data_IF_068122910530
#
_entry.id   IF_068122910530
#
_cell.length_a   1.000
_cell.length_b   1.000
_cell.length_c   1.000
_cell.angle_alpha   90.00
_cell.angle_beta   90.00
_cell.angle_gamma   90.00
#
_symmetry.space_group_name_H-M   'P 1'
#
loop_
_entity.id
_entity.type
_entity.pdbx_description
1 polymer ?
#
# COMPACT_ATOMS: atom_id res chain seq x y z
N UNK A 1 7.07 16.61 13.20
CA UNK A 1 6.70 18.01 11.78
C UNK A 1 6.71 16.52 10.86
N UNK A 2 5.74 16.48 10.50
CA UNK A 2 5.45 14.74 9.35
C UNK A 2 5.88 16.09 7.80
N UNK A 3 7.49 15.87 7.57
CA UNK A 3 7.63 16.18 6.70
C UNK A 3 7.48 14.94 5.49
N UNK A 4 6.30 14.27 4.92
CA UNK A 4 5.82 13.62 3.67
C UNK A 4 5.31 14.76 2.24
N UNK A 5 6.43 14.33 1.45
CA UNK A 5 6.52 15.17 0.44
C UNK A 5 5.54 14.86 -0.53
N UNK A 6 4.67 14.75 -1.02
CA UNK A 6 4.05 14.17 -2.45
C UNK A 6 4.66 14.38 -3.64
N UNK A 7 5.23 12.98 -4.24
CA UNK A 7 6.22 13.11 -5.15
C UNK A 7 4.39 13.21 -6.72
N UNK A 8 3.98 12.25 -6.05
CA UNK A 8 2.66 12.46 -6.92
C UNK A 8 2.10 11.06 -6.98
N UNK A 9 1.05 10.72 -7.80
CA UNK A 9 0.35 9.71 -8.14
C UNK A 9 1.10 8.11 -8.88
N UNK A 10 0.96 7.29 -8.23
CA UNK A 10 1.56 5.66 -9.08
C UNK A 10 0.28 4.67 -8.91
N UNK A 11 0.39 3.91 -10.23
CA UNK A 11 -0.14 2.56 -10.03
C UNK A 11 0.64 1.89 -10.42
N UNK A 12 0.80 0.41 -9.33
CA UNK A 12 1.48 -0.21 -9.47
C UNK A 12 0.46 -1.97 -10.15
N UNK A 13 1.32 -2.42 -11.28
CA UNK A 13 0.48 -3.20 -11.61
C UNK A 13 0.71 -4.87 -11.29
N UNK A 14 -0.18 -5.72 -11.17
CA UNK A 14 0.28 -6.85 -10.82
C UNK A 14 -0.16 -6.82 -9.11
N UNK A 15 -0.90 -6.05 -8.29
CA UNK A 15 -1.35 -6.31 -7.43
C UNK A 15 -2.66 -6.00 -7.30
N UNK A 16 -3.38 -6.53 -6.14
CA UNK A 16 -5.13 -6.34 -5.83
C UNK A 16 -4.97 -5.73 -4.29
N UNK A 17 -6.28 -5.09 -4.45
CA UNK A 17 -6.54 -3.87 -3.16
C UNK A 17 -7.87 -4.54 -2.44
N UNK A 18 -7.53 -5.11 -1.13
CA UNK A 18 -8.37 -5.62 -0.52
C UNK A 18 -8.72 -4.78 0.63
N UNK A 19 -10.08 -4.67 0.89
CA UNK A 19 -10.60 -4.33 2.07
C UNK A 19 -10.63 -5.09 3.24
N UNK A 20 -9.85 -4.76 4.44
CA UNK A 20 -9.60 -5.08 5.68
C UNK A 20 -10.77 -4.64 6.97
N UNK A 21 -11.64 -3.84 6.28
CA UNK A 21 -12.35 -3.58 7.24
C UNK A 21 -12.60 -1.85 7.25
N UNK A 22 -11.09 -1.48 8.20
CA UNK A 22 -10.92 -0.17 8.20
C UNK A 22 -9.70 0.51 7.37
N UNK A 23 -8.51 -0.14 6.98
CA UNK A 23 -7.23 0.01 6.02
C UNK A 23 -7.91 -1.25 5.19
N UNK A 24 -6.88 -0.12 3.66
CA UNK A 24 -6.76 -1.47 2.70
C UNK A 24 -5.25 -2.37 2.94
N UNK A 25 -5.26 -3.58 2.32
CA UNK A 25 -4.67 -4.44 1.88
C UNK A 25 -4.06 -4.40 0.97
N UNK A 26 -2.99 -4.70 0.24
CA UNK A 26 -2.47 -4.56 -1.22
C UNK A 26 -1.96 -6.29 -0.84
N UNK A 27 -2.08 -6.80 -1.74
CA UNK A 27 -1.39 -8.75 -2.04
C UNK A 27 -1.21 -8.52 -3.42
N UNK A 28 -0.36 -9.08 -3.98
CA UNK A 28 0.26 -9.67 -5.14
C UNK A 28 -0.75 -10.61 -5.64
N UNK A 29 -1.15 -9.85 -7.12
CA UNK A 29 -2.44 -10.41 -7.95
C UNK A 29 -2.22 -10.03 -9.05
N UNK A 30 -3.36 -10.45 -10.01
CA UNK A 30 -3.83 -9.82 -11.62
C UNK A 30 -4.90 -9.02 -11.41
N UNK A 31 -4.01 -7.46 -10.59
CA UNK A 31 -4.98 -6.64 -10.93
C UNK A 31 -3.86 -5.27 -11.40
N UNK A 32 -4.31 -4.25 -10.69
CA UNK A 32 -3.71 -2.91 -10.45
C UNK A 32 -3.70 -2.24 -9.22
N UNK A 33 -3.24 -1.59 -8.73
CA UNK A 33 -3.84 -0.67 -7.53
C UNK A 33 -3.04 0.84 -7.78
N UNK A 34 -3.70 1.84 -7.62
CA UNK A 34 -3.70 3.29 -7.63
C UNK A 34 -2.99 3.43 -6.24
N UNK A 35 -2.36 4.18 -6.12
CA UNK A 35 -1.92 5.21 -4.89
C UNK A 35 -1.04 6.25 -5.12
N UNK A 36 -0.50 6.68 -3.96
CA UNK A 36 0.54 7.85 -4.13
C UNK A 36 1.95 7.30 -3.65
N UNK A 37 2.78 8.29 -4.29
CA UNK A 37 4.07 8.18 -3.88
C UNK A 37 4.37 9.35 -2.78
N UNK A 38 5.05 8.77 -1.59
CA UNK A 38 5.17 10.21 -0.60
C UNK A 38 6.75 10.02 -0.02
N UNK A 39 7.26 10.93 -0.35
CA UNK A 39 8.66 10.91 0.51
C UNK A 39 9.09 11.24 2.06
N UNK A 40 9.07 10.43 2.69
CA UNK A 40 9.28 10.99 3.80
C UNK A 40 10.60 10.61 4.41
N UNK A 41 11.17 11.33 6.09
CA UNK A 41 12.30 11.31 6.21
C UNK A 41 12.55 9.40 7.19
N UNK A 42 13.59 9.49 7.16
CA UNK A 42 14.19 7.84 7.22
C UNK A 42 13.75 7.53 8.85
N UNK A 43 13.61 8.87 9.78
CA UNK A 43 13.13 9.00 11.39
C UNK A 43 11.87 8.50 10.97
N UNK A 44 10.66 8.82 10.09
CA UNK A 44 9.27 8.53 9.79
C UNK A 44 9.26 7.09 9.23
N UNK A 45 9.84 6.79 8.62
CA UNK A 45 9.71 6.01 8.08
C UNK A 45 10.02 4.59 9.16
N UNK A 46 10.71 4.55 9.86
CA UNK A 46 11.32 3.76 10.64
C UNK A 46 10.15 3.63 12.01
N UNK A 47 9.70 4.30 12.27
CA UNK A 47 8.66 4.76 13.03
C UNK A 47 7.62 4.47 12.75
N UNK A 48 7.26 4.32 11.69
CA UNK A 48 6.05 3.45 10.30
C UNK A 48 6.49 2.13 10.36
N UNK A 49 7.50 1.76 9.87
CA UNK A 49 7.99 -0.02 10.56
C UNK A 49 7.88 -0.47 11.64
N UNK A 50 8.53 0.09 13.22
CA UNK A 50 7.97 -0.25 13.97
C UNK A 50 6.23 -0.41 14.70
N UNK A 51 5.52 0.34 13.91
CA UNK A 51 4.38 0.20 14.12
C UNK A 51 3.89 -0.83 13.12
N UNK A 52 3.90 -1.42 11.81
CA UNK A 52 3.16 -1.86 10.85
C UNK A 52 3.66 -3.14 11.18
N UNK A 53 5.32 -3.36 11.46
CA UNK A 53 5.82 -4.92 10.83
C UNK A 53 5.99 -5.66 12.35
N UNK A 54 5.32 -4.95 13.43
CA UNK A 54 5.72 -5.53 15.02
C UNK A 54 4.57 -6.80 14.76
N UNK A 55 3.73 -6.80 13.93
CA UNK A 55 2.54 -7.63 14.29
C UNK A 55 2.83 -8.93 12.75
N UNK A 56 4.12 -9.03 12.29
CA UNK A 56 4.11 -9.70 10.65
C UNK A 56 3.58 -9.90 10.22
N UNK A 57 2.26 -8.86 9.66
CA UNK A 57 1.16 -8.58 9.15
C UNK A 57 1.57 -8.29 7.58
N UNK A 58 2.43 -7.60 7.29
CA UNK A 58 2.50 -7.09 6.14
C UNK A 58 4.38 -7.39 5.85
N UNK A 59 4.87 -7.35 4.65
CA UNK A 59 5.65 -7.59 3.98
C UNK A 59 5.86 -6.48 3.68
N UNK A 60 7.35 -5.57 3.62
CA UNK A 60 8.09 -4.71 2.68
C UNK A 60 8.74 -5.40 1.83
N UNK A 61 8.28 -4.12 1.17
CA UNK A 61 8.74 -4.94 -0.49
C UNK A 61 9.35 -3.62 -1.27
N UNK A 62 10.42 -3.77 -1.75
CA UNK A 62 11.09 -2.76 -2.60
C UNK A 62 10.42 -2.24 -3.83
N UNK A 63 9.59 -1.39 -4.50
CA UNK A 63 9.16 -1.17 -5.75
C UNK A 63 9.77 0.28 -6.64
N UNK A 64 10.24 -0.27 -7.68
CA UNK A 64 10.45 0.82 -8.65
C UNK A 64 9.46 1.77 -9.05
N UNK A 65 9.51 2.50 -8.86
CA UNK A 65 8.79 4.16 -9.35
C UNK A 65 9.26 5.21 -10.10
N UNK A 66 8.68 5.87 -10.94
CA UNK A 66 9.34 6.94 -11.48
C UNK A 66 10.16 7.51 -10.42
N UNK A 67 9.52 8.09 -9.78
CA UNK A 67 10.12 9.27 -8.50
C UNK A 67 11.47 7.87 -7.55
N UNK A 68 11.39 7.30 -7.91
CA UNK A 68 12.89 6.08 -7.29
C UNK A 68 12.19 5.12 -6.71
N UNK A 69 13.26 4.26 -6.11
CA UNK A 69 12.85 3.35 -5.40
C UNK A 69 11.86 4.05 -4.04
N UNK A 70 10.45 3.22 -3.97
CA UNK A 70 9.54 3.00 -2.86
C UNK A 70 9.44 1.77 -1.79
N UNK A 71 9.59 2.02 -0.88
CA UNK A 71 8.45 1.15 0.16
C UNK A 71 7.59 0.45 0.16
N UNK A 72 6.54 -0.24 -0.51
CA UNK A 72 5.68 -0.60 -0.27
C UNK A 72 4.97 -1.85 0.88
N UNK A 73 4.08 -1.87 1.50
CA UNK A 73 3.52 -2.66 2.64
C UNK A 73 2.75 -3.81 2.17
N UNK A 74 3.61 -4.97 1.54
CA UNK A 74 2.53 -5.72 1.03
C UNK A 74 1.65 -7.08 2.06
N UNK A 75 0.49 -7.54 2.19
CA UNK A 75 -0.23 -7.80 2.89
C UNK A 75 -0.15 -9.23 2.76
N UNK A 76 0.53 -10.14 3.55
CA UNK A 76 0.94 -11.69 3.17
C UNK A 76 -0.01 -12.68 4.10
N UNK A 77 -0.79 -12.12 4.55
CA UNK A 77 -1.85 -13.07 5.44
C UNK A 77 -2.96 -13.54 4.33
N UNK A 78 -3.63 -14.21 4.32
CA UNK A 78 -5.20 -14.84 3.78
C UNK A 78 -6.09 -13.61 3.52
N UNK A 79 -6.59 -13.46 2.39
CA UNK A 79 -7.49 -12.27 2.36
C UNK A 79 -8.81 -12.87 2.18
N UNK A 80 -8.96 -14.44 2.91
CA UNK A 80 -10.08 -15.09 2.88
C UNK A 80 -11.39 -14.23 3.43
N UNK A 81 -12.61 -14.06 2.54
CA UNK A 81 -13.84 -13.14 3.31
C UNK A 81 -13.61 -11.76 3.12
N UNK A 82 -12.72 -11.40 2.50
CA UNK A 82 -11.97 -9.73 2.68
C UNK A 82 -12.94 -9.25 0.86
N UNK A 83 -13.40 -7.86 0.79
CA UNK A 83 -13.76 -7.42 -0.35
C UNK A 83 -12.50 -7.37 -0.92
N UNK A 84 -12.98 -7.70 -1.94
CA UNK A 84 -11.64 -7.64 -3.37
C UNK A 84 -11.92 -5.80 -3.95
N UNK A 85 -11.10 -5.12 -4.13
CA UNK A 85 -11.98 -3.90 -4.61
C UNK A 85 -10.91 -3.88 -5.98
N UNK A 86 -11.98 -4.37 -6.98
CA UNK A 86 -11.15 -4.73 -8.26
C UNK A 86 -10.79 -3.19 -9.24
N UNK A 87 -11.52 -2.56 -8.70
CA UNK A 87 -10.69 -0.91 -9.61
C UNK A 87 -9.55 -0.55 -8.63
N UNK A 88 -8.95 -1.03 -7.85
CA UNK A 88 -7.56 -1.07 -7.38
C UNK A 88 -7.63 0.07 -6.56
N UNK A 89 -7.95 0.93 -7.11
CA UNK A 89 -8.44 2.78 -5.73
C UNK A 89 -9.13 2.37 -4.44
N UNK A 90 -8.39 2.96 -3.43
CA UNK A 90 -9.29 2.75 -2.12
C UNK A 90 -10.38 3.80 -2.45
N UNK A 91 -10.56 5.08 -2.92
CA UNK A 91 -11.76 5.87 -3.02
C UNK A 91 -12.81 5.23 -3.67
N UNK A 92 -12.51 4.58 -4.66
CA UNK A 92 -13.91 3.77 -6.03
C UNK A 92 -13.84 3.09 -5.35
N UNK A 93 -13.96 2.58 -4.04
CA UNK A 93 -14.57 1.25 -3.57
C UNK A 93 -16.15 1.29 -3.12
N UNK A 94 -16.82 2.14 -3.52
CA UNK A 94 -18.01 2.83 -2.32
C UNK A 94 -18.96 3.43 -3.72
N UNK A 95 -18.58 3.28 -5.06
CA UNK A 95 -19.10 3.33 -6.58
C UNK A 95 -20.26 2.04 -6.43
N UNK A 96 -21.38 2.83 -6.88
CA UNK A 96 -22.58 1.52 -7.08
C UNK A 96 -22.70 0.90 -8.23
#
# INVERSE_FOLDING_TARGET
>A
MTNAQLLGDYRIDNYQLYSLGHYPGAVPGNGAVYGEVYRIDNATLAELDALRTRGGEYARQLIQTPYGSAWMYVYQRPVDGLTLIESGDWLDRNQP
#
